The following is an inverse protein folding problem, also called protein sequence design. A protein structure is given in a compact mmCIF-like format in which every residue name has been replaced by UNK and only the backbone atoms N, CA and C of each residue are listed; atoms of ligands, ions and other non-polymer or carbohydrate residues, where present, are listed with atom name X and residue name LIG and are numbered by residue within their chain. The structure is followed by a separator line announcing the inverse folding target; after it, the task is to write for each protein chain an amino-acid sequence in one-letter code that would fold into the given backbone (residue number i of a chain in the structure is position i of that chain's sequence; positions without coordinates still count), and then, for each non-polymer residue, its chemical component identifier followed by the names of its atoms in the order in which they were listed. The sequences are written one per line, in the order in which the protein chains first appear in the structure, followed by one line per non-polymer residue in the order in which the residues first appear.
data_IF_269734506723
#
_entry.id   IF_269734506723
#
_cell.length_a   1.000
_cell.length_b   1.000
_cell.length_c   1.000
_cell.angle_alpha   90.00
_cell.angle_beta   90.00
_cell.angle_gamma   90.00
#
_symmetry.space_group_name_H-M   'P 1'
#
loop_
_entity.id
_entity.type
_entity.pdbx_description
1 polymer ?
#
# COMPACT_ATOMS: atom_id res chain seq x y z
N UNK A 1 -11.90 -6.92 -23.76
CA UNK A 1 -10.48 -6.60 -23.58
C UNK A 1 -10.41 -7.36 -22.24
N UNK A 2 -9.51 -8.32 -21.86
CA UNK A 2 -9.89 -8.37 -20.31
C UNK A 2 -8.76 -7.38 -19.01
N UNK A 3 -9.47 -6.14 -18.63
CA UNK A 3 -8.37 -5.72 -17.99
C UNK A 3 -7.46 -6.21 -17.07
N UNK A 4 -6.05 -5.69 -17.50
CA UNK A 4 -5.18 -6.24 -16.13
C UNK A 4 -5.01 -6.02 -15.27
N UNK A 5 -5.36 -6.59 -14.26
CA UNK A 5 -5.72 -6.01 -12.85
C UNK A 5 -4.43 -6.76 -11.66
N UNK A 6 -4.53 -6.00 -10.82
CA UNK A 6 -3.51 -6.34 -9.98
C UNK A 6 -3.80 -6.37 -8.38
N UNK A 7 -3.51 -7.69 -7.64
CA UNK A 7 -4.67 -7.81 -6.49
C UNK A 7 -3.55 -7.11 -5.20
N UNK A 8 -3.83 -5.75 -4.34
CA UNK A 8 -3.22 -5.84 -3.23
C UNK A 8 -3.56 -5.67 -2.34
N UNK A 9 -2.65 -6.35 -0.89
CA UNK A 9 -3.03 -6.38 0.67
C UNK A 9 -3.33 -5.01 1.23
N UNK A 10 -4.29 -4.39 1.69
CA UNK A 10 -4.17 -3.10 2.48
C UNK A 10 -4.25 -3.41 4.15
N UNK A 11 -2.96 -2.34 4.73
CA UNK A 11 -3.19 -2.99 6.54
C UNK A 11 -3.33 -1.29 6.61
N UNK A 12 -4.38 -1.43 7.69
CA UNK A 12 -4.96 -0.35 8.51
C UNK A 12 -5.48 -0.45 9.47
N UNK A 13 -5.46 0.45 10.43
CA UNK A 13 -5.90 0.65 11.96
C UNK A 13 -5.14 -0.06 12.84
N UNK A 14 -3.74 -0.53 12.36
CA UNK A 14 -2.42 -0.62 13.24
C UNK A 14 -1.56 0.34 13.03
N UNK A 15 -0.35 -0.46 13.77
CA UNK A 15 1.13 0.65 14.03
C UNK A 15 2.15 -0.21 12.83
N UNK A 16 3.04 0.18 12.38
CA UNK A 16 4.39 0.28 12.01
C UNK A 16 5.05 0.41 13.28
N UNK A 17 5.93 -1.65 13.53
CA UNK A 17 6.67 -1.78 14.64
C UNK A 17 8.33 -1.71 13.97
N UNK A 18 9.14 -1.68 14.25
CA UNK A 18 10.50 -1.79 13.85
C UNK A 18 10.61 -2.59 15.47
N UNK A 19 11.25 -4.40 15.65
CA UNK A 19 11.81 -4.83 16.09
C UNK A 19 12.71 -5.61 15.26
N UNK A 20 13.81 -5.92 16.19
CA UNK A 20 15.16 -6.97 15.76
C UNK A 20 15.64 -6.63 13.85
N UNK A 21 15.32 -5.48 13.63
CA UNK A 21 16.09 -5.23 12.15
C UNK A 21 14.87 -5.47 10.92
N UNK A 22 13.67 -5.90 11.60
CA UNK A 22 11.96 -6.52 10.93
C UNK A 22 11.01 -5.41 11.23
N UNK A 23 11.06 -4.67 10.16
CA UNK A 23 9.79 -3.82 10.14
C UNK A 23 8.36 -4.89 9.38
N UNK A 24 7.80 -4.36 10.61
CA UNK A 24 6.07 -5.33 10.59
C UNK A 24 5.23 -4.36 10.68
N UNK A 25 3.54 -4.71 10.39
CA UNK A 25 2.67 -3.75 10.89
C UNK A 25 1.79 -4.41 11.68
N UNK A 26 2.02 -4.26 13.11
CA UNK A 26 1.16 -4.93 14.14
C UNK A 26 -0.24 -4.10 14.59
N UNK A 27 -0.85 -5.41 15.20
CA UNK A 27 -2.69 -4.59 15.06
C UNK A 27 -2.76 -4.01 14.19
N UNK A 28 -4.35 -3.68 14.41
CA UNK A 28 -4.85 -3.52 13.15
C UNK A 28 -6.20 -4.53 12.26
N UNK A 29 -6.36 -4.40 11.12
CA UNK A 29 -7.17 -5.38 10.08
C UNK A 29 -6.26 -5.28 8.67
N UNK A 30 -6.45 -5.86 8.06
CA UNK A 30 -6.02 -6.24 6.51
C UNK A 30 -7.32 -6.18 5.90
N UNK A 31 -7.08 -6.16 4.58
CA UNK A 31 -8.38 -6.31 3.53
C UNK A 31 -7.37 -6.59 1.66
N UNK A 32 -7.73 -7.35 1.58
CA UNK A 32 -7.44 -7.66 0.07
C UNK A 32 -8.68 -6.74 -1.46
N UNK A 33 -7.64 -5.90 -2.22
CA UNK A 33 -8.52 -5.30 -3.16
C UNK A 33 -7.92 -5.52 -4.11
N UNK A 34 -8.44 -5.27 -5.36
CA UNK A 34 -8.23 -5.83 -6.45
C UNK A 34 -8.51 -4.46 -7.69
N UNK A 35 -7.50 -3.89 -8.17
CA UNK A 35 -7.50 -2.62 -8.90
C UNK A 35 -6.65 -2.83 -9.99
N UNK A 36 -7.03 -1.80 -11.03
CA UNK A 36 -6.29 -1.81 -12.40
C UNK A 36 -5.07 -1.55 -12.47
N UNK A 37 -3.82 -2.20 -13.31
CA UNK A 37 -2.92 -1.90 -13.41
C UNK A 37 -2.68 -0.30 -13.71
N UNK A 38 -3.65 0.22 -14.50
CA UNK A 38 -3.59 1.74 -14.65
C UNK A 38 -3.84 2.74 -13.67
N UNK A 39 -4.08 2.06 -11.92
CA UNK A 39 -4.71 2.51 -10.89
C UNK A 39 -4.17 4.14 -10.65
N UNK A 40 -4.33 5.23 -10.78
CA UNK A 40 -3.79 6.31 -10.26
C UNK A 40 -3.74 6.75 -8.80
N UNK A 41 -2.89 7.35 -8.35
CA UNK A 41 -2.82 7.92 -7.30
C UNK A 41 -3.65 8.31 -6.41
N UNK A 42 -4.51 8.96 -6.98
CA UNK A 42 -5.78 9.52 -6.44
C UNK A 42 -6.66 8.31 -6.31
N UNK A 43 -7.01 7.55 -7.46
CA UNK A 43 -8.29 6.79 -6.85
C UNK A 43 -7.58 5.64 -6.07
N UNK A 44 -6.39 5.38 -6.11
CA UNK A 44 -5.89 4.38 -4.64
C UNK A 44 -6.21 4.82 -3.64
N UNK A 45 -5.48 6.47 -2.98
CA UNK A 45 -6.39 6.88 -1.82
C UNK A 45 -7.68 7.37 -1.91
N UNK A 46 -8.35 7.07 -3.19
CA UNK A 46 -9.73 7.46 -2.72
C UNK A 46 -10.42 5.87 -2.26
N UNK A 47 -10.01 4.71 -2.41
CA UNK A 47 -10.69 3.83 -2.06
C UNK A 47 -9.64 3.27 -0.57
N UNK A 48 -8.91 4.02 -0.01
CA UNK A 48 -8.38 3.47 1.43
C UNK A 48 -9.05 4.57 1.95
N UNK A 49 -9.67 5.85 1.68
CA UNK A 49 -10.55 6.50 2.40
C UNK A 49 -12.29 5.81 2.53
N UNK A 50 -12.34 4.90 1.40
CA UNK A 50 -14.00 3.99 1.78
C UNK A 50 -13.70 2.76 2.80
N UNK A 51 -12.33 2.23 2.55
CA UNK A 51 -11.74 0.95 3.17
C UNK A 51 -11.84 1.69 4.46
N UNK A 52 -11.33 2.58 4.83
CA UNK A 52 -11.52 3.04 6.55
C UNK A 52 -12.09 3.90 6.72
N UNK A 53 -13.60 3.97 5.75
CA UNK A 53 -14.60 4.81 6.39
C UNK A 53 -14.38 6.04 6.97
N UNK A 54 -12.84 7.09 6.35
CA UNK A 54 -12.48 8.25 6.85
C UNK A 54 -12.92 9.53 6.47
N UNK A 55 -13.27 10.61 7.11
CA UNK A 55 -13.44 11.78 6.71
C UNK A 55 -12.05 12.39 6.18
N UNK A 56 -11.95 12.51 5.02
CA UNK A 56 -11.30 13.41 3.96
C UNK A 56 -11.03 14.81 4.23
N UNK A 57 -11.63 15.56 4.99
CA UNK A 57 -11.69 16.37 5.34
C UNK A 57 -11.29 16.54 6.84
N UNK A 58 -10.92 15.53 7.60
CA UNK A 58 -10.11 15.06 8.80
C UNK A 58 -8.81 14.60 9.06
N UNK A 59 -9.03 14.13 8.26
CA UNK A 59 -7.51 12.74 8.13
C UNK A 59 -7.03 12.92 6.51
N UNK A 60 -6.12 12.76 6.86
CA UNK A 60 -4.82 12.57 5.75
C UNK A 60 -4.46 11.31 5.44
N UNK A 61 -4.75 10.47 4.48
CA UNK A 61 -4.10 9.36 3.83
C UNK A 61 -2.49 9.14 3.78
N UNK A 62 -1.39 8.68 4.38
CA UNK A 62 -0.39 8.34 3.75
C UNK A 62 -0.20 6.61 3.26
N UNK A 63 0.76 6.56 2.19
CA UNK A 63 0.06 4.97 2.04
C UNK A 63 1.50 4.80 1.90
N UNK A 64 2.07 3.66 2.29
CA UNK A 64 3.62 3.25 2.58
C UNK A 64 3.74 1.63 2.42
N UNK A 65 4.85 1.71 2.11
CA UNK A 65 5.30 -0.38 1.66
C UNK A 65 6.79 -0.60 2.08
N UNK A 66 6.71 -1.87 2.03
CA UNK A 66 8.41 -2.02 2.31
C UNK A 66 8.86 -2.79 1.25
N UNK A 67 10.09 -2.51 0.92
CA UNK A 67 10.87 -3.27 0.02
C UNK A 67 11.89 -4.14 0.32
N UNK A 68 12.25 -5.53 0.35
CA UNK A 68 13.64 -5.73 0.61
C UNK A 68 14.27 -5.26 0.15
N UNK A 69 15.78 -5.39 0.57
CA UNK A 69 17.22 -4.32 0.12
C UNK A 69 18.10 -5.92 0.28
N UNK A 70 17.63 -6.76 1.13
CA UNK A 70 18.47 -7.73 1.71
C UNK A 70 17.74 -9.25 2.17
N UNK A 71 18.30 -10.26 2.50
CA UNK A 71 17.47 -11.20 3.24
C UNK A 71 17.34 -10.54 4.71
N UNK A 72 17.57 -9.48 5.33
CA UNK A 72 17.32 -8.89 6.39
C UNK A 72 17.12 -7.80 6.61
N UNK A 73 17.17 -7.43 5.40
CA UNK A 73 17.09 -5.46 5.49
C UNK A 73 15.99 -5.18 4.74
N UNK A 74 14.49 -4.36 5.04
CA UNK A 74 13.70 -3.92 4.44
C UNK A 74 13.44 -2.20 4.90
N UNK A 75 13.35 -1.62 3.20
CA UNK A 75 13.27 -0.43 3.30
C UNK A 75 11.45 0.48 3.14
N UNK A 76 11.57 1.06 4.18
CA UNK A 76 9.65 1.49 3.61
C UNK A 76 10.07 2.98 2.36
N UNK A 77 9.21 2.57 1.24
CA UNK A 77 9.17 3.80 0.39
C UNK A 77 7.32 4.58 0.85
N UNK A 78 7.54 5.33 0.98
CA UNK A 78 6.34 6.26 0.74
C UNK A 78 5.58 6.09 -1.03
N UNK A 79 4.29 5.99 -0.89
CA UNK A 79 3.47 6.49 -2.15
C UNK A 79 3.23 7.75 -2.10
N UNK A 80 3.40 8.78 -3.38
CA UNK A 80 3.14 9.84 -3.27
C UNK A 80 2.15 10.23 -4.57
N UNK A 81 2.86 9.63 -5.41
CA UNK A 81 2.44 10.18 -6.28
C UNK A 81 2.23 8.92 -7.64
N UNK A 82 1.99 9.18 -9.03
CA UNK A 82 1.41 7.86 -9.97
C UNK A 82 3.09 7.12 -10.11
N UNK A 83 3.48 7.84 -10.37
CA UNK A 83 5.06 7.20 -10.97
C UNK A 83 5.42 6.19 -9.53
N UNK A 84 5.46 6.67 -8.44
CA UNK A 84 5.03 5.47 -7.07
C UNK A 84 4.57 4.40 -7.09
N UNK A 85 2.76 4.60 -7.73
CA UNK A 85 1.68 3.54 -7.64
C UNK A 85 2.77 2.78 -8.93
N UNK A 86 2.96 3.36 -10.06
CA UNK A 86 3.66 2.15 -10.84
C UNK A 86 5.23 1.51 -10.45
N UNK A 87 5.79 2.34 -10.28
CA UNK A 87 6.67 1.04 -9.40
C UNK A 87 6.15 0.11 -8.20
N UNK A 88 5.66 0.34 -6.99
CA UNK A 88 4.70 0.01 -6.40
C UNK A 88 3.48 -1.82 -6.78
N UNK A 89 3.11 -1.32 -7.90
CA UNK A 89 2.30 -2.59 -9.06
C UNK A 89 3.67 -3.38 -9.44
N UNK A 90 4.48 -2.78 -9.91
CA UNK A 90 5.44 -3.61 -10.72
C UNK A 90 5.63 -4.46 -9.81
N UNK A 91 6.32 -4.39 -8.44
CA UNK A 91 6.77 -5.02 -7.71
C UNK A 91 5.94 -5.93 -6.84
N UNK A 92 4.72 -5.72 -7.11
CA UNK A 92 3.66 -6.64 -6.51
C UNK A 92 3.34 -7.67 -7.83
N UNK A 93 3.65 -7.34 -9.11
CA UNK A 93 3.09 -8.59 -10.06
C UNK A 93 4.39 -9.49 -10.48
N UNK A 94 5.45 -9.17 -9.44
CA UNK A 94 6.99 -9.90 -10.33
C UNK A 94 7.12 -10.73 -9.02
N UNK A 95 6.14 -10.50 -8.02
CA UNK A 95 6.55 -11.91 -6.51
C UNK A 95 5.33 -12.81 -6.74
#
# INVERSE_FOLDING_TARGET
MEMDTVGILVFYNGSWVHKDNIESYEGGEAKGIIVSQNVTFSELVDLIYKIMNADRNKYIVTLKYSVPLSSSAYKRLKVEDNDDVQYFLKYNTEL
#
